data_IF_833655132438
#
_entry.id   IF_833655132438
#
_cell.length_a   1.000
_cell.length_b   1.000
_cell.length_c   1.000
_cell.angle_alpha   90.00
_cell.angle_beta   90.00
_cell.angle_gamma   90.00
#
_symmetry.space_group_name_H-M   'P 1'
#
loop_
_entity.id
_entity.type
_entity.pdbx_description
1 polymer ?
#
# COMPACT_ATOMS: atom_id res chain seq x y z
N UNK A 1 29.62 -35.68 -37.60
CA UNK A 1 30.01 -34.80 -36.36
C UNK A 1 28.65 -33.86 -36.31
N UNK A 2 28.17 -34.51 -35.27
CA UNK A 2 26.83 -33.69 -35.10
C UNK A 2 27.53 -32.66 -33.78
N UNK A 3 27.65 -31.35 -34.21
CA UNK A 3 28.02 -30.18 -33.47
C UNK A 3 26.85 -29.75 -32.54
N UNK A 4 26.36 -30.41 -31.45
CA UNK A 4 25.71 -30.00 -30.53
C UNK A 4 25.77 -28.51 -30.01
N UNK A 5 25.31 -27.54 -30.46
CA UNK A 5 25.13 -26.35 -30.04
C UNK A 5 24.79 -26.26 -28.48
N UNK A 6 25.49 -25.72 -27.29
CA UNK A 6 24.81 -26.36 -26.17
C UNK A 6 24.99 -24.64 -25.67
N UNK A 7 24.30 -23.61 -26.17
CA UNK A 7 24.75 -22.61 -26.37
C UNK A 7 23.24 -21.37 -25.21
N UNK A 8 21.86 -22.71 -25.64
CA UNK A 8 21.00 -22.21 -24.99
C UNK A 8 19.90 -22.95 -23.88
N UNK A 9 20.99 -23.17 -22.90
CA UNK A 9 19.97 -23.55 -21.49
C UNK A 9 20.18 -22.31 -20.22
N UNK A 10 18.77 -21.34 -20.84
CA UNK A 10 18.51 -20.42 -19.99
C UNK A 10 17.42 -21.03 -18.35
N UNK A 11 17.66 -20.89 -18.03
CA UNK A 11 16.68 -21.21 -16.49
C UNK A 11 16.79 -20.51 -16.17
N UNK A 12 15.26 -19.53 -16.50
CA UNK A 12 14.81 -18.77 -16.13
C UNK A 12 14.11 -19.17 -14.36
N UNK A 13 14.95 -19.28 -13.34
CA UNK A 13 14.62 -19.60 -11.70
C UNK A 13 14.04 -18.42 -11.31
N UNK A 14 12.20 -18.45 -11.97
CA UNK A 14 11.30 -17.30 -11.22
C UNK A 14 11.51 -17.89 -9.64
N UNK A 15 11.39 -16.75 -9.15
CA UNK A 15 11.26 -16.62 -7.46
C UNK A 15 9.83 -16.12 -7.52
N UNK A 16 8.81 -17.12 -6.79
CA UNK A 16 7.81 -16.55 -6.64
C UNK A 16 7.47 -15.66 -5.55
N UNK A 17 7.11 -14.60 -5.71
CA UNK A 17 6.77 -13.34 -4.44
C UNK A 17 6.10 -14.06 -3.44
N UNK A 18 6.28 -13.75 -2.37
CA UNK A 18 5.70 -14.27 -0.97
C UNK A 18 4.93 -13.45 -0.37
N UNK A 19 4.37 -13.02 0.08
CA UNK A 19 3.52 -12.42 1.18
C UNK A 19 2.95 -12.73 2.32
N UNK A 20 3.11 -11.82 3.40
CA UNK A 20 2.01 -12.79 4.46
C UNK A 20 1.35 -11.03 5.17
N UNK A 21 0.75 -10.77 5.72
CA UNK A 21 -0.28 -9.99 6.71
C UNK A 21 -0.77 -10.40 7.57
N UNK A 22 -0.71 -9.32 8.59
CA UNK A 22 -1.52 -9.58 9.57
C UNK A 22 -2.08 -8.12 10.24
N UNK A 23 -3.56 -8.22 10.47
CA UNK A 23 -3.79 -6.97 10.52
C UNK A 23 -5.25 -7.18 11.68
N UNK A 24 -5.17 -5.93 12.91
CA UNK A 24 -6.39 -6.07 13.69
C UNK A 24 -7.17 -4.81 13.24
N UNK A 25 -8.36 -4.39 13.76
CA UNK A 25 -8.99 -3.54 13.50
C UNK A 25 -10.02 -3.36 14.83
N UNK A 26 -10.11 -2.46 15.68
CA UNK A 26 -11.18 -1.90 17.22
C UNK A 26 -12.22 -0.90 16.49
N UNK A 27 -13.39 -0.81 16.97
CA UNK A 27 -14.06 0.05 16.11
C UNK A 27 -14.94 0.23 17.92
N UNK A 28 -15.28 1.44 17.94
CA UNK A 28 -16.05 1.66 18.84
C UNK A 28 -16.93 2.83 18.55
N UNK A 29 -18.08 2.85 19.46
CA UNK A 29 -18.98 3.79 19.13
C UNK A 29 -19.99 4.17 20.72
N UNK A 30 -20.07 5.59 21.20
CA UNK A 30 -20.45 5.63 22.42
C UNK A 30 -21.51 6.67 21.86
N UNK A 31 -23.05 6.58 22.61
CA UNK A 31 -24.08 7.02 22.45
C UNK A 31 -24.71 7.52 21.10
N UNK A 32 -24.57 6.42 20.20
CA UNK A 32 -24.91 6.72 18.66
C UNK A 32 -24.23 7.98 17.93
N UNK A 33 -23.48 8.64 18.35
CA UNK A 33 -22.62 10.35 18.55
C UNK A 33 -21.04 9.82 17.82
N UNK A 34 -20.13 9.50 18.91
CA UNK A 34 -18.86 9.34 18.28
C UNK A 34 -18.37 7.60 17.91
N UNK A 35 -18.16 8.12 16.90
CA UNK A 35 -17.13 7.05 16.39
C UNK A 35 -15.66 7.56 16.20
N UNK A 36 -15.08 5.89 16.21
CA UNK A 36 -13.86 5.77 16.17
C UNK A 36 -13.21 4.41 15.73
N UNK A 37 -12.37 4.50 14.61
CA UNK A 37 -12.13 2.74 13.73
C UNK A 37 -10.85 3.38 14.15
N UNK A 38 -9.79 1.97 15.25
CA UNK A 38 -8.58 2.47 15.04
C UNK A 38 -7.89 1.17 14.40
N UNK A 39 -7.06 0.93 13.37
CA UNK A 39 -6.77 -0.45 12.62
C UNK A 39 -4.76 -0.18 12.32
N UNK A 40 -4.66 -1.33 12.40
CA UNK A 40 -2.56 -1.76 12.38
C UNK A 40 -2.69 -3.13 11.27
N UNK A 41 -2.29 -2.49 10.30
CA UNK A 41 -1.66 -3.46 9.59
C UNK A 41 -0.31 -4.09 8.83
N UNK A 42 0.56 -4.99 9.55
CA UNK A 42 1.55 -5.54 9.44
C UNK A 42 1.91 -6.32 7.74
N UNK A 43 2.23 -5.85 7.65
CA UNK A 43 2.90 -6.64 5.78
C UNK A 43 4.19 -6.97 6.08
N UNK A 44 3.98 -8.07 5.32
CA UNK A 44 5.75 -9.19 4.98
C UNK A 44 6.22 -9.07 3.63
N UNK A 45 6.84 -9.01 2.81
CA UNK A 45 7.20 -9.22 1.38
C UNK A 45 8.70 -9.77 1.18
N UNK A 46 8.49 -10.81 -0.02
CA UNK A 46 10.01 -11.25 0.05
C UNK A 46 10.48 -10.58 -1.18
N UNK A 47 9.73 -9.71 -1.50
CA UNK A 47 10.66 -8.95 -2.30
C UNK A 47 12.01 -7.74 -1.89
N UNK A 48 12.01 -7.69 -0.69
CA UNK A 48 12.81 -6.90 0.20
C UNK A 48 13.33 -7.81 1.02
N UNK A 49 14.88 -6.44 1.44
CA UNK A 49 16.03 -7.27 1.78
C UNK A 49 15.26 -7.90 2.98
N UNK A 50 16.32 -8.93 3.82
CA UNK A 50 15.91 -9.51 4.83
C UNK A 50 15.40 -8.91 6.02
N UNK A 51 16.49 -7.28 6.37
CA UNK A 51 15.78 -6.89 7.49
C UNK A 51 14.83 -5.93 7.26
N UNK A 52 14.13 -5.86 6.18
CA UNK A 52 13.54 -4.55 5.45
C UNK A 52 12.03 -5.32 5.10
N UNK A 53 11.64 -6.77 5.09
CA UNK A 53 10.91 -6.83 4.63
C UNK A 53 9.16 -6.83 5.24
N UNK A 54 9.45 -6.43 6.60
CA UNK A 54 8.31 -5.74 7.05
C UNK A 54 7.72 -4.70 7.20
N UNK A 55 6.75 -4.24 6.71
CA UNK A 55 6.34 -2.70 7.36
C UNK A 55 4.91 -2.39 8.46
N UNK A 56 4.73 -1.67 8.53
CA UNK A 56 3.62 -1.12 9.70
C UNK A 56 2.77 -0.03 9.10
N UNK A 57 1.46 -0.62 8.95
CA UNK A 57 0.85 0.78 8.32
C UNK A 57 -0.69 1.00 9.18
N UNK A 58 -0.51 1.80 10.57
CA UNK A 58 -1.60 1.89 11.26
C UNK A 58 -2.67 3.74 10.68
N UNK A 59 -4.10 3.04 10.57
CA UNK A 59 -5.03 4.04 10.47
C UNK A 59 -6.16 4.23 11.56
N UNK A 60 -6.31 5.46 11.37
CA UNK A 60 -7.44 5.88 12.47
C UNK A 60 -8.02 6.50 12.06
N UNK A 61 -9.59 6.58 12.05
CA UNK A 61 -10.80 7.54 11.53
C UNK A 61 -11.90 8.09 12.75
N UNK A 62 -12.04 8.73 12.77
CA UNK A 62 -13.37 9.45 13.87
C UNK A 62 -14.25 10.32 13.54
N UNK A 63 -15.46 10.04 13.81
CA UNK A 63 -16.40 10.88 13.11
C UNK A 63 -17.62 11.09 14.51
N UNK A 64 -18.49 12.36 14.23
CA UNK A 64 -19.31 13.02 14.93
C UNK A 64 -20.53 13.06 14.38
N UNK A 65 -21.46 12.21 15.09
CA UNK A 65 -22.98 13.30 14.71
C UNK A 65 -23.84 14.20 15.17
N UNK A 66 -23.31 15.30 14.47
CA UNK A 66 -23.96 16.32 15.15
C UNK A 66 -25.06 16.21 15.52
N UNK A 67 -26.07 15.58 14.61
CA UNK A 67 -27.50 15.45 14.85
C UNK A 67 -28.27 14.99 15.57
N UNK A 68 -27.19 13.86 16.51
CA UNK A 68 -27.71 13.49 17.36
C UNK A 68 -27.84 13.91 18.76
N UNK A 69 -27.29 15.06 19.11
CA UNK A 69 -26.99 15.89 19.66
C UNK A 69 -28.38 16.49 20.44
N UNK A 70 -28.52 16.75 21.41
CA UNK A 70 -29.78 17.18 21.98
C UNK A 70 -30.68 18.60 21.96
N UNK A 71 -29.23 19.58 21.32
CA UNK A 71 -29.53 20.90 21.19
C UNK A 71 -29.97 20.80 19.84
N UNK A 72 -29.93 19.44 18.69
CA UNK A 72 -30.18 19.48 17.44
C UNK A 72 -31.75 19.84 16.91
N UNK A 73 -32.58 20.71 16.08
CA UNK A 73 -33.97 21.12 16.09
C UNK A 73 -34.18 19.92 15.47
N UNK A 74 -35.62 19.41 16.08
CA UNK A 74 -36.12 18.17 15.71
C UNK A 74 -36.83 18.66 13.81
N UNK A 75 -37.25 20.13 13.68
CA UNK A 75 -38.05 20.62 12.33
C UNK A 75 -36.98 20.85 11.38
N UNK A 76 -35.35 20.71 11.67
CA UNK A 76 -34.25 21.11 10.52
C UNK A 76 -34.54 20.47 9.32
N UNK A 77 -33.97 21.55 8.30
CA UNK A 77 -33.96 20.94 6.82
C UNK A 77 -32.96 20.12 6.94
N UNK A 78 -32.01 20.40 7.50
CA UNK A 78 -30.57 18.92 7.54
C UNK A 78 -31.30 18.50 8.72
N UNK A 79 -31.61 16.72 8.11
CA UNK A 79 -32.44 15.76 9.28
C UNK A 79 -31.08 14.97 9.42
N UNK A 80 -29.75 15.09 9.25
CA UNK A 80 -28.99 14.43 9.99
C UNK A 80 -27.31 15.30 9.26
N UNK A 81 -26.38 15.22 10.51
CA UNK A 81 -25.28 16.05 9.99
C UNK A 81 -24.08 15.21 10.52
N UNK A 82 -22.94 14.67 9.78
CA UNK A 82 -21.75 13.91 10.43
C UNK A 82 -21.00 14.53 9.93
N UNK A 83 -19.88 14.84 10.66
CA UNK A 83 -18.57 15.42 10.60
C UNK A 83 -17.36 14.34 10.99
N UNK A 84 -15.94 13.86 9.86
CA UNK A 84 -15.59 12.35 9.72
C UNK A 84 -14.22 13.00 9.72
N UNK A 85 -13.06 12.54 10.08
CA UNK A 85 -11.66 12.75 9.96
C UNK A 85 -10.99 11.48 9.98
N UNK A 86 -10.17 11.32 9.17
CA UNK A 86 -8.96 9.85 9.05
C UNK A 86 -7.91 10.17 9.01
N UNK A 87 -6.68 9.57 9.37
CA UNK A 87 -5.36 8.94 8.95
C UNK A 87 -5.39 7.75 8.56
N UNK A 88 -4.28 7.78 7.47
CA UNK A 88 -3.35 6.37 7.78
C UNK A 88 -2.23 6.45 6.38
N UNK A 89 -1.41 5.46 6.88
CA UNK A 89 -0.15 4.95 6.08
C UNK A 89 -0.86 3.71 5.71
N UNK A 90 -0.23 3.55 4.00
CA UNK A 90 -0.51 3.07 3.24
C UNK A 90 0.89 2.30 2.72
N UNK A 91 1.43 0.99 2.68
CA UNK A 91 2.50 0.24 1.63
C UNK A 91 2.71 0.27 0.51
N UNK A 92 3.17 0.50 -0.51
CA UNK A 92 3.24 0.01 -1.60
C UNK A 92 4.46 -0.80 -2.35
N UNK A 93 4.79 -1.99 -2.38
CA UNK A 93 5.04 -3.36 -2.68
C UNK A 93 5.61 -3.04 -4.28
N UNK A 94 5.37 -2.23 -5.00
CA UNK A 94 5.22 -2.10 -6.64
C UNK A 94 6.68 -2.61 -7.12
N UNK A 95 7.07 -3.05 -6.99
CA UNK A 95 8.78 -3.50 -7.44
C UNK A 95 8.93 -4.93 -8.10
N UNK A 96 9.57 -5.19 -9.12
CA UNK A 96 10.32 -6.29 -9.48
C UNK A 96 10.37 -7.34 -8.44
N UNK A 97 9.91 -9.39 -8.96
CA UNK A 97 10.58 -9.99 -8.15
C UNK A 97 12.20 -10.11 -8.32
N UNK A 98 12.95 -10.32 -7.04
CA UNK A 98 14.26 -9.93 -7.16
C UNK A 98 15.07 -8.52 -7.52
N UNK A 99 14.10 -7.45 -6.80
CA UNK A 99 14.94 -6.01 -6.92
C UNK A 99 15.90 -5.58 -5.77
N UNK A 100 15.97 -6.50 -4.66
CA UNK A 100 17.10 -6.21 -3.84
C UNK A 100 18.20 -7.40 -4.07
N UNK A 101 18.15 -8.04 -5.12
CA UNK A 101 19.17 -8.89 -5.54
C UNK A 101 20.02 -8.37 -6.81
N UNK A 102 21.58 -8.42 -6.24
CA UNK A 102 22.53 -7.79 -7.31
C UNK A 102 22.03 -9.04 -8.74
N UNK A 103 21.43 -8.16 -9.75
CA UNK A 103 21.70 -9.04 -10.70
C UNK A 103 22.59 -8.98 -12.01
N UNK A 104 23.35 -9.97 -12.71
CA UNK A 104 23.95 -9.87 -13.62
C UNK A 104 22.90 -10.48 -14.94
N UNK A 105 23.69 -9.87 -16.42
CA UNK A 105 23.39 -10.03 -17.25
C UNK A 105 24.27 -10.49 -18.29
N UNK A 106 24.29 -11.41 -19.33
CA UNK A 106 25.27 -11.77 -20.32
C UNK A 106 25.68 -10.45 -20.93
N UNK A 107 27.08 -10.13 -21.00
CA UNK A 107 27.29 -8.75 -22.09
C UNK A 107 28.54 -9.22 -22.83
N UNK A 108 28.82 -9.14 -24.22
CA UNK A 108 29.55 -9.72 -25.08
C UNK A 108 30.79 -8.30 -24.54
N UNK A 109 31.86 -8.52 -24.42
CA UNK A 109 33.21 -8.00 -24.75
C UNK A 109 34.13 -8.19 -25.69
N UNK A 110 35.26 -7.59 -26.67
CA UNK A 110 35.95 -7.56 -27.15
C UNK A 110 36.96 -8.21 -27.09
N UNK A 111 38.28 -9.01 -26.91
CA UNK A 111 39.59 -9.12 -26.77
C UNK A 111 40.11 -10.00 -28.11
N UNK A 112 41.51 -8.66 -28.45
CA UNK A 112 42.19 -9.42 -29.33
C UNK A 112 41.72 -9.29 -30.86
N UNK A 113 39.99 -8.77 -30.68
CA UNK A 113 39.77 -8.81 -32.19
C UNK A 113 38.57 -10.36 -31.83
N UNK A 114 38.36 -10.73 -31.06
CA UNK A 114 37.43 -11.43 -31.11
C UNK A 114 35.92 -11.35 -30.21
N UNK A 115 34.54 -11.47 -30.30
CA UNK A 115 34.00 -11.25 -29.53
C UNK A 115 33.75 -12.37 -28.10
N UNK A 116 33.86 -11.90 -27.51
CA UNK A 116 33.58 -12.95 -26.47
C UNK A 116 32.53 -12.85 -24.85
N UNK A 117 31.67 -13.98 -24.30
CA UNK A 117 30.66 -14.06 -23.74
C UNK A 117 31.09 -13.57 -22.54
N UNK A 118 30.97 -12.96 -21.69
CA UNK A 118 30.91 -12.51 -20.15
C UNK A 118 29.86 -11.90 -19.44
N UNK A 119 30.00 -11.63 -18.42
CA UNK A 119 28.56 -11.32 -17.46
C UNK A 119 28.74 -9.95 -17.08
N UNK A 120 28.05 -8.89 -16.59
CA UNK A 120 27.93 -7.26 -16.11
C UNK A 120 26.80 -7.19 -15.14
N UNK A 121 27.57 -7.02 -14.19
CA UNK A 121 26.20 -6.69 -13.64
C UNK A 121 25.07 -5.42 -13.82
N UNK A 122 23.72 -6.27 -13.90
CA UNK A 122 22.83 -5.66 -14.45
C UNK A 122 21.96 -4.72 -13.33
N UNK A 123 21.98 -5.02 -12.31
CA UNK A 123 21.07 -4.14 -10.72
C UNK A 123 23.01 -4.52 -9.65
N UNK A 124 22.37 -3.47 -9.29
CA UNK A 124 23.35 -3.86 -7.69
C UNK A 124 22.07 -4.16 -6.82
N UNK A 125 22.72 -5.09 -5.57
CA UNK A 125 22.03 -5.39 -4.21
C UNK A 125 21.87 -4.03 -3.35
N UNK A 126 20.53 -3.51 -3.07
CA UNK A 126 20.40 -3.10 -2.70
C UNK A 126 19.27 -3.57 -1.03
N UNK A 127 20.12 -4.00 0.02
CA UNK A 127 19.84 -4.37 0.96
C UNK A 127 18.68 -3.94 1.78
N UNK A 128 18.71 -2.53 1.57
CA UNK A 128 17.94 -1.21 2.55
C UNK A 128 16.45 -1.11 1.66
N UNK A 129 16.71 -1.76 0.60
CA UNK A 129 14.91 -1.63 0.19
C UNK A 129 13.85 -2.41 0.69
N UNK A 130 13.14 -1.25 0.63
CA UNK A 130 12.02 -1.34 2.03
C UNK A 130 10.98 -0.66 1.52
N UNK A 131 9.70 -1.17 2.28
CA UNK A 131 8.17 -0.49 1.87
C UNK A 131 7.97 1.34 1.34
N UNK A 132 7.64 1.85 0.45
CA UNK A 132 7.54 2.55 0.09
C UNK A 132 5.71 3.29 0.87
N UNK A 133 6.37 4.15 1.81
CA UNK A 133 4.73 4.49 2.29
C UNK A 133 4.20 5.96 2.25
N UNK A 134 3.24 5.71 1.65
CA UNK A 134 1.85 6.62 1.36
C UNK A 134 1.34 7.23 2.50
N UNK A 135 1.55 8.46 2.98
CA UNK A 135 0.18 8.77 4.46
C UNK A 135 -0.88 9.58 3.46
N UNK A 136 -2.07 9.33 4.07
CA UNK A 136 -2.90 10.07 3.61
C UNK A 136 -3.68 10.52 4.98
N UNK A 137 -4.63 11.73 4.57
CA UNK A 137 -5.58 12.32 5.94
C UNK A 137 -7.15 12.53 4.67
N UNK A 138 -8.24 12.27 5.16
CA UNK A 138 -9.14 13.16 5.16
C UNK A 138 -10.27 13.31 6.34
N UNK A 139 -11.14 14.50 5.59
CA UNK A 139 -11.68 15.66 6.54
C UNK A 139 -13.19 15.86 5.34
N UNK A 140 -13.92 15.30 6.38
CA UNK A 140 -15.37 15.06 5.22
C UNK A 140 -16.82 15.15 6.33
N UNK A 141 -17.37 15.90 5.55
CA UNK A 141 -19.09 16.07 5.99
C UNK A 141 -20.30 15.55 5.12
N UNK A 142 -21.25 14.81 5.49
CA UNK A 142 -22.37 14.03 5.24
C UNK A 142 -22.98 15.24 5.88
N UNK A 143 -23.86 15.51 5.06
CA UNK A 143 -25.49 15.46 5.18
C UNK A 143 -26.63 15.00 4.61
N UNK A 144 -27.58 14.93 5.18
CA UNK A 144 -29.06 14.65 5.15
C UNK A 144 -29.92 15.75 4.90
N UNK A 145 -30.80 15.97 3.71
CA UNK A 145 -32.09 17.21 3.59
C UNK A 145 -33.28 16.60 3.36
N UNK A 146 -34.07 17.37 3.40
CA UNK A 146 -35.52 17.42 3.41
C UNK A 146 -36.31 16.00 3.28
N UNK A 147 -35.98 15.44 4.95
CA UNK A 147 -36.03 13.99 5.17
C UNK A 147 -35.45 13.01 4.58
N UNK A 148 -34.31 13.16 4.30
CA UNK A 148 -33.53 12.18 3.46
C UNK A 148 -33.49 12.16 1.71
N UNK A 149 -34.53 12.82 1.68
CA UNK A 149 -34.55 13.08 -0.01
C UNK A 149 -33.39 13.25 -0.76
N UNK A 150 -32.38 14.23 -0.21
CA UNK A 150 -31.11 14.68 -0.47
C UNK A 150 -29.76 14.46 0.41
N UNK A 151 -28.87 13.39 -0.25
CA UNK A 151 -27.66 13.24 0.65
C UNK A 151 -26.87 14.21 -0.11
N UNK A 152 -25.77 15.06 0.55
CA UNK A 152 -24.51 15.49 0.05
C UNK A 152 -23.33 15.38 1.26
N UNK A 153 -22.52 14.71 0.48
CA UNK A 153 -20.88 14.31 1.25
C UNK A 153 -19.97 15.49 0.17
N UNK A 154 -19.13 15.98 1.21
CA UNK A 154 -18.27 17.31 0.59
C UNK A 154 -16.83 16.33 1.45
N UNK A 155 -15.73 15.86 0.85
CA UNK A 155 -14.40 15.80 1.37
C UNK A 155 -13.26 16.23 0.65
N UNK A 156 -12.22 16.60 2.00
CA UNK A 156 -10.87 16.87 1.41
C UNK A 156 -9.99 16.04 2.29
N UNK A 157 -8.88 15.67 0.83
CA UNK A 157 -8.52 14.88 0.80
C UNK A 157 -6.72 15.11 0.64
N UNK A 158 -5.71 14.63 1.05
CA UNK A 158 -4.29 14.79 0.86
C UNK A 158 -3.28 13.44 1.08
#
# INVERSE_FOLDING_TARGET
MTDVDLTTAYATIGYPGRMASFFGRLQYEYDNRYLMTASIRRDGSSKFGKNKRWGIFPAVSLAYRISNERFWPEDFVINSMKVRGSWGANGNNSLSDGAALGLMSSANYSLGGSLMNGYAMSSLDVEDLTWEKVTCWNVGADFSLFNSRLSVSLDYYQ
#
